data_IF_922836354043
#
_entry.id   IF_922836354043
#
_cell.length_a   1.000
_cell.length_b   1.000
_cell.length_c   1.000
_cell.angle_alpha   90.00
_cell.angle_beta   90.00
_cell.angle_gamma   90.00
#
_symmetry.space_group_name_H-M   'P 1'
#
loop_
_entity.id
_entity.type
_entity.pdbx_description
1 polymer ?
#
# COMPACT_ATOMS: atom_id res chain seq x y z
N UNK A 1 -41.61 -27.57 -2.02
CA UNK A 1 -41.83 -25.97 -2.04
C UNK A 1 -42.54 -25.64 -0.72
N UNK A 2 -41.43 -25.57 -0.15
CA UNK A 2 -41.36 -24.26 1.26
C UNK A 2 -40.51 -22.95 1.02
N UNK A 3 -40.95 -21.98 0.84
CA UNK A 3 -39.72 -21.19 1.17
C UNK A 3 -40.03 -19.95 2.66
N UNK A 4 -38.56 -20.19 3.64
CA UNK A 4 -39.01 -19.71 4.61
C UNK A 4 -37.94 -18.22 4.29
N UNK A 5 -38.76 -17.16 4.34
CA UNK A 5 -38.07 -16.30 4.22
C UNK A 5 -37.37 -15.21 5.62
N UNK A 6 -36.51 -15.59 5.83
CA UNK A 6 -35.90 -15.00 6.66
C UNK A 6 -35.26 -13.45 7.02
N UNK A 7 -37.03 -12.70 7.49
CA UNK A 7 -36.34 -10.93 7.11
C UNK A 7 -35.28 -10.55 8.41
N UNK A 8 -34.08 -10.29 7.61
CA UNK A 8 -33.22 -9.69 8.45
C UNK A 8 -33.72 -8.58 8.72
N UNK A 9 -33.23 -7.63 10.23
CA UNK A 9 -33.75 -6.55 10.82
C UNK A 9 -33.15 -5.75 10.19
N UNK A 10 -32.81 -4.57 10.08
CA UNK A 10 -32.09 -3.11 9.95
C UNK A 10 -31.90 -2.70 11.49
N UNK A 11 -30.03 -2.63 11.17
CA UNK A 11 -29.20 -2.22 12.57
C UNK A 11 -28.45 -3.59 12.93
N UNK A 12 -27.92 -4.30 12.49
CA UNK A 12 -27.18 -5.18 12.94
C UNK A 12 -26.51 -5.65 12.03
N UNK A 13 -25.15 -4.41 12.01
CA UNK A 13 -24.02 -4.72 11.13
C UNK A 13 -22.95 -5.85 11.63
N UNK A 14 -23.08 -7.31 11.88
CA UNK A 14 -22.60 -7.89 12.49
C UNK A 14 -21.14 -7.64 11.59
N UNK A 15 -20.29 -7.57 12.23
CA UNK A 15 -19.12 -7.19 12.12
C UNK A 15 -18.28 -7.72 10.96
N UNK A 16 -18.52 -7.28 9.92
CA UNK A 16 -18.06 -8.28 8.81
C UNK A 16 -16.76 -9.25 9.03
N UNK A 17 -16.87 -10.19 8.31
CA UNK A 17 -15.24 -10.86 8.70
C UNK A 17 -14.26 -10.28 7.46
N UNK A 18 -14.77 -9.87 6.37
CA UNK A 18 -14.35 -8.90 5.61
C UNK A 18 -13.32 -7.72 5.92
N UNK A 19 -13.66 -7.12 7.29
CA UNK A 19 -12.50 -6.52 7.65
C UNK A 19 -11.04 -6.80 7.98
N UNK A 20 -10.83 -7.80 8.81
CA UNK A 20 -9.63 -8.69 8.78
C UNK A 20 -8.98 -9.03 7.99
N UNK A 21 -9.73 -9.54 6.81
CA UNK A 21 -9.06 -9.66 5.70
C UNK A 21 -8.85 -8.38 5.24
N UNK A 22 -9.34 -7.74 4.81
CA UNK A 22 -9.00 -6.28 3.86
C UNK A 22 -8.01 -5.77 4.39
N UNK A 23 -8.08 -5.17 6.07
CA UNK A 23 -6.54 -5.12 6.54
C UNK A 23 -5.54 -5.80 6.58
N UNK A 24 -5.68 -6.94 6.37
CA UNK A 24 -4.44 -7.92 6.57
C UNK A 24 -4.07 -8.42 5.01
N UNK A 25 -4.68 -8.49 4.26
CA UNK A 25 -4.34 -8.29 2.90
C UNK A 25 -3.74 -7.01 2.35
N UNK A 26 -4.45 -5.78 2.74
CA UNK A 26 -3.82 -4.47 2.42
C UNK A 26 -2.45 -4.38 3.02
N UNK A 27 -1.80 -4.45 4.48
CA UNK A 27 -0.74 -4.52 4.81
C UNK A 27 0.17 -5.57 4.34
N UNK A 28 0.15 -6.75 3.34
CA UNK A 28 0.73 -7.83 2.67
C UNK A 28 0.89 -6.52 1.35
N UNK A 29 -0.26 -6.83 0.58
CA UNK A 29 -0.17 -6.04 -0.62
C UNK A 29 1.06 -4.51 -0.82
N UNK A 30 0.75 -4.12 0.17
CA UNK A 30 1.30 -2.55 0.72
C UNK A 30 2.66 -2.19 1.13
N UNK A 31 2.92 -3.50 2.05
CA UNK A 31 4.52 -3.53 2.48
C UNK A 31 4.44 -3.16 3.97
N UNK A 32 3.29 -2.51 4.82
CA UNK A 32 3.06 -2.18 5.74
C UNK A 32 3.02 -3.00 6.65
N UNK A 33 3.64 -2.54 7.67
CA UNK A 33 3.43 -3.19 9.19
C UNK A 33 2.18 -2.50 9.82
N UNK A 34 1.41 -2.89 10.84
CA UNK A 34 0.33 -2.18 11.36
C UNK A 34 0.36 -0.88 11.88
N UNK A 35 1.82 -0.71 12.71
CA UNK A 35 2.22 0.39 13.35
C UNK A 35 2.33 1.70 12.14
N UNK A 36 2.46 1.55 11.14
CA UNK A 36 2.91 2.79 9.75
C UNK A 36 1.62 2.52 9.02
N UNK A 37 0.41 1.47 8.88
CA UNK A 37 -0.90 1.95 9.35
C UNK A 37 -1.25 2.78 9.40
N UNK A 38 -1.52 2.87 11.14
CA UNK A 38 -2.01 3.76 12.49
C UNK A 38 -1.37 5.44 11.90
N UNK A 39 -0.01 5.04 12.12
CA UNK A 39 0.39 6.43 11.61
C UNK A 39 0.13 7.11 10.41
N UNK A 40 -0.03 6.54 9.07
CA UNK A 40 -0.55 6.54 7.75
C UNK A 40 -2.16 7.18 7.73
N UNK A 41 -2.82 6.59 8.45
CA UNK A 41 -4.25 6.46 8.58
C UNK A 41 -4.64 7.68 9.68
N UNK A 42 -3.98 7.87 11.09
CA UNK A 42 -3.81 8.36 12.01
C UNK A 42 -4.97 8.12 13.25
N UNK A 43 -5.52 6.69 12.39
CA UNK A 43 -6.80 6.52 13.75
C UNK A 43 -5.78 5.48 14.56
N UNK A 44 -5.66 4.84 16.01
CA UNK A 44 -5.04 4.40 17.00
C UNK A 44 -5.18 2.81 16.48
N UNK A 45 -3.79 2.33 16.77
CA UNK A 45 -3.56 0.95 16.34
C UNK A 45 -4.25 -0.05 17.01
N UNK A 46 -4.92 0.32 18.32
CA UNK A 46 -6.34 -0.64 19.21
C UNK A 46 -7.23 -0.84 18.32
N UNK A 47 -8.03 0.45 17.74
CA UNK A 47 -8.70 0.55 17.19
C UNK A 47 -9.13 -0.25 16.01
N UNK A 48 -7.80 0.38 14.80
CA UNK A 48 -7.59 -0.86 13.83
C UNK A 48 -7.59 -2.72 13.89
N UNK A 49 -6.81 -3.01 15.27
CA UNK A 49 -6.94 -3.96 15.82
C UNK A 49 -7.93 -4.73 16.24
N UNK A 50 -8.94 -3.59 17.35
CA UNK A 50 -10.54 -3.96 16.59
C UNK A 50 -11.31 -3.98 16.30
N UNK A 51 -11.44 -3.81 15.11
CA UNK A 51 -11.92 -3.70 13.79
C UNK A 51 -11.52 -5.10 13.20
N UNK A 52 -10.00 -5.13 13.01
CA UNK A 52 -9.68 -6.55 12.41
C UNK A 52 -10.40 -7.99 13.16
N UNK A 53 -10.97 -7.72 14.42
CA UNK A 53 -11.08 -8.64 15.37
C UNK A 53 -13.11 -8.55 15.55
N UNK A 54 -13.56 -7.74 15.07
CA UNK A 54 -14.87 -7.51 15.60
C UNK A 54 -15.43 -6.48 14.59
N UNK A 55 -15.05 -6.33 13.50
CA UNK A 55 -15.60 -5.20 12.56
C UNK A 55 -16.18 -3.93 12.80
N UNK A 56 -16.75 -3.53 12.01
CA UNK A 56 -17.08 -1.79 12.43
C UNK A 56 -16.04 -0.87 12.11
N UNK A 57 -15.31 -1.02 10.94
CA UNK A 57 -14.35 -0.40 10.09
C UNK A 57 -15.04 0.84 9.74
N UNK A 58 -14.50 2.04 9.65
CA UNK A 58 -15.30 3.43 9.46
C UNK A 58 -14.86 3.20 7.75
N UNK A 59 -15.98 4.25 6.78
CA UNK A 59 -16.13 3.51 5.61
C UNK A 59 -14.96 4.96 4.87
N UNK A 60 -14.61 5.84 5.36
CA UNK A 60 -13.51 6.18 4.94
C UNK A 60 -12.17 5.86 4.93
N UNK A 61 -12.31 4.85 5.81
CA UNK A 61 -10.85 4.03 6.02
C UNK A 61 -10.55 2.84 5.30
N UNK A 62 -11.82 2.53 5.11
CA UNK A 62 -12.52 1.38 4.11
C UNK A 62 -11.91 1.84 2.83
N UNK A 63 -12.88 2.33 2.14
CA UNK A 63 -12.03 3.23 1.12
C UNK A 63 -11.29 3.97 0.58
N UNK A 64 -10.29 4.31 1.58
CA UNK A 64 -8.73 4.79 1.55
C UNK A 64 -7.89 3.87 1.10
N UNK A 65 -8.09 2.65 2.71
CA UNK A 65 -7.38 1.50 2.12
C UNK A 65 -7.54 0.52 1.18
N UNK A 66 -8.47 0.25 0.75
CA UNK A 66 -9.08 -0.55 -0.48
C UNK A 66 -8.58 0.19 -1.66
N UNK A 67 -8.35 1.13 -1.77
CA UNK A 67 -7.71 2.07 -2.81
C UNK A 67 -6.38 2.41 -2.82
N UNK A 68 -5.82 2.32 -1.39
CA UNK A 68 -4.29 2.27 -1.78
C UNK A 68 -3.66 0.70 -2.21
N UNK A 69 -5.26 -0.31 -1.40
CA UNK A 69 -4.21 -1.68 -2.02
C UNK A 69 -4.37 -1.92 -3.24
N UNK A 70 -5.28 -1.47 -4.22
CA UNK A 70 -5.40 -1.20 -5.42
C UNK A 70 -4.08 -0.69 -6.04
N UNK A 71 -3.79 0.68 -5.50
CA UNK A 71 -2.63 0.63 -6.34
C UNK A 71 -1.64 -0.38 -6.25
N UNK A 72 -1.21 -0.92 -5.20
CA UNK A 72 0.15 -2.30 -4.91
C UNK A 72 -0.11 -3.27 -5.24
N UNK A 73 -1.41 -3.70 -5.79
CA UNK A 73 -2.36 -4.99 -6.60
C UNK A 73 -2.01 -4.82 -8.18
N UNK A 74 -1.94 -3.57 -8.31
CA UNK A 74 -2.21 -2.78 -10.13
C UNK A 74 -0.72 -2.56 -10.57
N UNK A 75 0.13 -2.35 -9.45
CA UNK A 75 1.72 -2.26 -9.86
C UNK A 75 2.88 -3.02 -8.56
N UNK A 76 2.36 -4.04 -8.99
CA UNK A 76 3.39 -5.39 -7.84
C UNK A 76 4.14 -5.61 -7.76
N UNK A 77 5.27 -5.29 -8.90
CA UNK A 77 6.83 -5.28 -9.39
C UNK A 77 7.16 -4.81 -10.27
N UNK A 78 8.41 -3.57 -10.38
CA UNK A 78 8.59 -3.00 -11.46
C UNK A 78 8.45 -3.67 -12.88
N UNK A 79 8.83 -5.02 -13.25
CA UNK A 79 8.41 -6.00 -14.21
C UNK A 79 6.89 -5.84 -14.60
N UNK A 80 6.12 -5.51 -13.79
CA UNK A 80 4.68 -5.80 -13.79
C UNK A 80 3.92 -5.48 -15.45
N UNK A 81 3.24 -6.21 -16.42
CA UNK A 81 2.89 -5.04 -17.56
C UNK A 81 2.09 -3.75 -17.09
N UNK A 82 1.58 -3.44 -16.03
CA UNK A 82 1.13 -2.50 -15.72
C UNK A 82 2.24 -1.41 -16.22
N UNK A 83 3.51 -1.93 -15.68
CA UNK A 83 4.57 -0.60 -15.70
C UNK A 83 5.02 -0.33 -17.15
N UNK A 84 4.80 0.34 -17.83
CA UNK A 84 5.14 0.68 -19.20
C UNK A 84 6.38 2.00 -19.27
N UNK A 85 7.58 1.92 -19.49
CA UNK A 85 8.24 2.27 -19.28
C UNK A 85 7.85 3.71 -20.15
N UNK A 86 7.97 4.74 -20.11
CA UNK A 86 7.32 5.81 -20.96
C UNK A 86 6.85 7.13 -20.25
N UNK A 87 7.25 7.98 -20.72
CA UNK A 87 7.50 9.60 -20.22
C UNK A 87 9.09 9.94 -20.53
N UNK A 88 8.90 11.49 -19.86
CA UNK A 88 10.59 11.91 -20.04
C UNK A 88 10.77 11.61 -18.85
N UNK A 89 10.78 11.47 -17.96
CA UNK A 89 11.45 11.35 -16.58
C UNK A 89 13.22 11.36 -16.36
N UNK A 90 13.52 11.99 -15.78
CA UNK A 90 14.83 11.50 -15.73
C UNK A 90 14.86 10.23 -14.58
N UNK A 91 15.73 8.75 -14.62
CA UNK A 91 15.86 8.08 -13.86
C UNK A 91 16.09 8.00 -12.61
N UNK A 92 15.42 7.88 -11.55
CA UNK A 92 15.93 8.04 -10.05
C UNK A 92 16.58 8.07 -9.53
N UNK A 93 17.25 9.07 -8.73
CA UNK A 93 18.65 8.94 -7.72
C UNK A 93 18.09 9.01 -6.66
N UNK A 94 18.99 8.91 -5.81
CA UNK A 94 18.78 8.84 -4.01
C UNK A 94 17.85 9.72 -3.44
N UNK A 95 17.68 10.61 -3.99
CA UNK A 95 16.77 11.96 -3.24
C UNK A 95 15.59 11.86 -3.47
N UNK A 96 15.23 11.20 -4.94
CA UNK A 96 13.90 11.52 -5.76
C UNK A 96 13.75 9.61 -4.79
N UNK A 97 14.53 8.83 -5.04
CA UNK A 97 14.05 7.49 -4.57
C UNK A 97 13.65 7.37 -3.03
N UNK A 98 14.53 8.27 -1.48
CA UNK A 98 14.09 8.74 -0.81
C UNK A 98 13.19 9.26 -0.39
N UNK A 99 12.69 10.47 -0.97
CA UNK A 99 11.74 11.15 -1.10
C UNK A 99 10.21 10.18 -1.32
N UNK A 100 10.12 9.14 -2.26
CA UNK A 100 9.23 8.44 -2.69
C UNK A 100 9.02 7.64 -1.35
N UNK A 101 9.88 6.70 -1.24
CA UNK A 101 9.71 5.99 0.47
C UNK A 101 9.10 6.61 1.42
N UNK A 102 9.54 8.42 1.46
CA UNK A 102 8.80 8.77 2.83
C UNK A 102 7.48 8.90 2.42
N UNK A 103 7.15 8.99 1.03
CA UNK A 103 5.44 9.00 0.45
C UNK A 103 4.88 7.29 0.80
N UNK A 104 5.54 6.84 0.29
CA UNK A 104 4.78 5.38 0.00
C UNK A 104 4.87 4.80 1.34
N UNK A 105 5.55 5.35 2.64
CA UNK A 105 6.47 4.75 3.62
C UNK A 105 7.18 3.58 3.93
N UNK A 106 7.87 3.29 2.77
CA UNK A 106 8.63 2.03 3.09
C UNK A 106 9.72 2.50 3.39
N UNK A 107 10.70 1.47 4.17
CA UNK A 107 12.08 0.75 4.24
C UNK A 107 12.58 1.06 2.96
N UNK A 108 14.06 1.49 3.23
CA UNK A 108 15.14 1.42 2.18
C UNK A 108 15.26 -0.26 1.82
N UNK A 109 15.11 -1.05 2.81
CA UNK A 109 14.95 -2.28 2.87
C UNK A 109 13.99 -3.17 2.10
N UNK A 110 12.49 -2.90 2.60
CA UNK A 110 11.70 -3.07 1.79
C UNK A 110 11.93 -3.18 -0.15
N UNK A 111 12.38 -1.65 -0.23
CA UNK A 111 12.51 -1.23 -1.83
C UNK A 111 13.43 -2.27 -2.06
N UNK A 112 14.95 -2.40 -1.27
CA UNK A 112 15.35 -3.48 -2.16
C UNK A 112 15.03 -4.75 -2.10
N UNK A 113 14.55 -5.39 -1.27
CA UNK A 113 13.47 -7.08 -1.50
C UNK A 113 12.86 -6.63 -2.49
N UNK A 114 12.17 -5.45 -2.79
CA UNK A 114 11.21 -6.15 -4.26
C UNK A 114 11.84 -5.66 -5.29
N UNK A 115 13.10 -4.83 -5.44
CA UNK A 115 13.97 -5.28 -6.33
C UNK A 115 14.61 -6.12 -6.53
N UNK A 116 14.70 -6.93 -5.73
CA UNK A 116 15.38 -8.03 -5.97
C UNK A 116 16.81 -7.87 -5.66
N UNK A 117 17.47 -6.55 -4.85
CA UNK A 117 18.43 -6.27 -4.63
C UNK A 117 19.28 -6.47 -3.05
N UNK A 118 19.97 -6.62 -2.49
CA UNK A 118 20.76 -6.49 -1.25
C UNK A 118 20.81 -4.74 -0.78
N UNK A 119 20.22 -5.10 0.39
CA UNK A 119 19.84 -3.36 0.92
C UNK A 119 21.23 -2.88 0.43
N UNK A 120 22.34 -3.19 0.92
CA UNK A 120 23.69 -2.59 1.14
C UNK A 120 24.20 -2.33 -0.26
N UNK A 121 23.74 -2.93 -1.52
CA UNK A 121 24.25 -2.69 -2.67
C UNK A 121 23.31 -1.60 -3.19
N UNK A 122 21.85 -1.54 -3.08
CA UNK A 122 21.14 -0.26 -3.63
C UNK A 122 21.66 0.83 -2.88
N UNK A 123 21.71 0.92 -1.42
CA UNK A 123 22.53 1.82 -0.85
C UNK A 123 23.83 2.72 -1.50
N UNK A 124 25.06 1.78 -1.74
CA UNK A 124 26.22 1.90 -2.16
C UNK A 124 25.72 2.55 -3.55
N UNK A 125 24.75 1.64 -4.40
CA UNK A 125 24.88 2.50 -6.07
C UNK A 125 24.03 3.84 -5.53
N UNK A 126 23.19 4.44 -4.91
CA UNK A 126 22.53 5.91 -5.36
C UNK A 126 23.32 6.46 -4.58
N UNK A 127 24.40 6.25 -3.06
CA UNK A 127 25.29 7.22 -2.86
C UNK A 127 26.32 7.09 -3.64
N UNK A 128 26.76 6.67 -4.43
CA UNK A 128 27.52 6.64 -5.65
C UNK A 128 27.25 7.69 -6.92
N UNK A 129 26.35 8.29 -6.47
CA UNK A 129 25.28 9.05 -7.87
C UNK A 129 24.79 8.19 -8.85
N UNK A 130 24.73 6.79 -8.49
CA UNK A 130 23.52 6.32 -9.42
C UNK A 130 22.36 6.01 -9.18
N UNK A 131 21.82 5.86 -10.51
CA UNK A 131 19.90 5.58 -10.59
C UNK A 131 19.17 4.34 -10.27
N UNK A 132 18.12 3.90 -10.14
CA UNK A 132 17.47 3.36 -10.41
C UNK A 132 17.51 3.30 -12.17
N UNK A 133 17.06 2.33 -12.74
CA UNK A 133 16.96 2.51 -13.93
C UNK A 133 15.66 2.73 -14.49
N UNK A 134 14.95 2.88 -15.86
CA UNK A 134 14.07 3.27 -15.77
C UNK A 134 12.54 2.76 -15.90
N UNK A 135 12.55 1.22 -15.60
CA UNK A 135 11.36 0.55 -15.40
C UNK A 135 11.34 0.30 -13.71
N UNK A 136 12.49 0.41 -13.15
CA UNK A 136 11.59 0.81 -11.60
C UNK A 136 11.66 2.15 -11.14
N UNK A 137 12.60 3.28 -11.67
CA UNK A 137 12.17 4.47 -11.73
C UNK A 137 9.75 4.81 -11.89
N UNK A 138 9.92 3.89 -12.58
CA UNK A 138 8.63 4.33 -13.80
C UNK A 138 7.73 3.95 -12.63
N UNK A 139 7.72 2.97 -11.92
CA UNK A 139 7.08 1.70 -11.09
C UNK A 139 7.30 2.40 -9.14
N UNK A 140 8.30 2.98 -8.85
CA UNK A 140 8.07 4.16 -7.89
C UNK A 140 7.95 5.47 -7.89
N UNK A 141 7.19 5.68 -9.13
CA UNK A 141 6.87 6.88 -9.32
C UNK A 141 5.27 6.84 -9.92
N UNK A 142 4.92 5.54 -10.52
CA UNK A 142 3.22 5.10 -10.30
C UNK A 142 2.65 4.98 -8.69
N UNK A 143 3.61 4.60 -8.08
CA UNK A 143 3.61 4.02 -6.52
C UNK A 143 3.27 5.22 -5.39
N UNK A 144 4.07 6.30 -6.22
CA UNK A 144 3.98 7.42 -5.72
C UNK A 144 3.04 8.27 -5.94
N UNK A 145 2.46 8.37 -6.85
CA UNK A 145 1.28 9.32 -7.59
C UNK A 145 -0.07 8.23 -6.88
N UNK A 146 0.09 7.11 -7.00
CA UNK A 146 -1.28 6.49 -6.18
C UNK A 146 -1.35 7.18 -4.50
N UNK A 147 0.03 6.69 -3.77
CA UNK A 147 -0.16 7.60 -2.40
C UNK A 147 -0.69 8.94 -2.19
N UNK A 148 -0.31 9.50 -3.65
CA UNK A 148 -0.53 10.81 -3.48
C UNK A 148 -2.39 11.48 -3.64
N UNK A 149 -2.57 10.71 -4.58
CA UNK A 149 -4.06 10.41 -4.89
C UNK A 149 -5.22 10.13 -3.80
N UNK A 150 -4.57 9.25 -2.41
CA UNK A 150 -5.55 9.07 -1.83
C UNK A 150 -4.57 9.07 -0.41
N UNK A 151 -4.76 10.71 0.01
CA UNK A 151 -4.59 10.55 1.21
C UNK A 151 -4.67 10.75 2.03
N UNK A 152 -4.82 10.85 3.21
CA UNK A 152 -4.74 9.93 5.14
C UNK A 152 -6.48 10.16 4.79
N UNK A 153 -7.56 9.52 4.93
CA UNK A 153 -8.92 9.54 5.61
C UNK A 153 -9.27 9.92 6.85
#
# INVERSE_FOLDING_TARGET
MQAVTGVNKPGEEVGRPADGVLIGTALVWIGWPLQQLSRRSGYDRHEITRWMRKGGMPDPFRLWLTALRAVHVRYPSPFAVSVQPGGNRPPLGRWEVLRIQLVIGWSERHLAERLGEHRTALRRRLEAGGTLDMQESRWLELLEDGHRLYPRP
#
